data_IF_999080374963
#
_entry.id   IF_999080374963
#
_cell.length_a   1.000
_cell.length_b   1.000
_cell.length_c   1.000
_cell.angle_alpha   90.00
_cell.angle_beta   90.00
_cell.angle_gamma   90.00
#
_symmetry.space_group_name_H-M   'P 1'
#
loop_
_entity.id
_entity.type
_entity.pdbx_description
1 polymer ?
#
# COMPACT_ATOMS: atom_id res chain seq x y z
N UNK A 1 -13.46 20.51 7.11
CA UNK A 1 -13.55 21.24 6.26
C UNK A 1 -14.14 20.31 5.13
N UNK A 2 -14.58 20.35 4.14
CA UNK A 2 -14.86 19.58 2.99
C UNK A 2 -13.85 19.01 2.14
N UNK A 3 -13.83 17.85 1.32
CA UNK A 3 -12.76 17.25 0.65
C UNK A 3 -12.95 18.23 -0.50
N UNK A 4 -13.43 18.85 -0.90
CA UNK A 4 -13.55 19.76 -2.07
C UNK A 4 -12.45 20.90 -1.69
N UNK A 5 -12.87 21.41 -0.33
CA UNK A 5 -11.86 22.29 0.07
C UNK A 5 -10.21 21.98 0.16
N UNK A 6 -10.19 20.82 0.61
CA UNK A 6 -8.78 20.26 0.98
C UNK A 6 -8.01 19.71 -0.46
N UNK A 7 -8.75 19.41 -1.38
CA UNK A 7 -8.07 19.26 -2.44
C UNK A 7 -7.80 20.15 -3.11
N UNK A 8 -8.96 21.36 -3.42
CA UNK A 8 -8.74 22.98 -3.85
C UNK A 8 -6.92 23.01 -3.35
N UNK A 9 -7.15 23.09 -2.04
CA UNK A 9 -5.80 23.62 -0.95
C UNK A 9 -4.97 23.05 -1.74
N UNK A 10 -4.65 20.99 -1.82
CA UNK A 10 -3.68 20.69 -2.11
C UNK A 10 -3.57 21.21 -3.72
N UNK A 11 -4.52 21.13 -4.59
CA UNK A 11 -3.74 21.72 -5.88
C UNK A 11 -3.25 22.97 -5.92
N UNK A 12 -3.90 23.89 -5.18
CA UNK A 12 -2.66 25.48 -5.08
C UNK A 12 -0.79 25.54 -4.75
N UNK A 13 -0.82 24.28 -4.35
CA UNK A 13 0.50 23.89 -3.68
C UNK A 13 1.31 23.00 -4.68
N UNK A 14 1.65 24.46 -5.66
CA UNK A 14 2.98 23.53 -6.64
C UNK A 14 4.05 22.98 -6.48
N UNK A 15 4.48 23.25 -5.17
CA UNK A 15 6.18 23.13 -5.45
C UNK A 15 6.76 22.74 -3.49
N UNK A 16 5.62 22.56 -2.93
CA UNK A 16 5.86 22.03 -1.88
C UNK A 16 4.27 21.17 -0.91
N UNK A 17 4.75 19.97 -0.26
CA UNK A 17 3.49 20.08 0.76
C UNK A 17 4.14 19.65 1.86
N UNK A 18 5.28 20.48 2.36
CA UNK A 18 5.45 21.10 3.63
C UNK A 18 4.89 21.69 4.21
N UNK A 19 3.55 22.34 3.97
CA UNK A 19 2.57 23.02 4.84
C UNK A 19 1.70 22.53 5.02
N UNK A 20 1.36 21.01 4.87
CA UNK A 20 0.07 20.13 5.79
C UNK A 20 0.26 20.20 7.00
N UNK A 21 -0.75 20.48 8.18
CA UNK A 21 -0.94 19.35 9.14
C UNK A 21 -1.05 18.63 8.96
N UNK A 22 -1.49 17.71 10.43
CA UNK A 22 -2.18 16.93 10.43
C UNK A 22 -3.57 16.90 10.32
N UNK A 23 -4.17 17.99 10.37
CA UNK A 23 -5.73 18.27 10.05
C UNK A 23 -6.14 18.16 8.72
N UNK A 24 -5.35 18.78 8.18
CA UNK A 24 -5.51 18.23 6.45
C UNK A 24 -5.99 17.36 5.94
N UNK A 25 -4.82 16.54 6.31
CA UNK A 25 -4.84 14.81 5.95
C UNK A 25 -5.59 13.99 6.37
N UNK A 26 -5.88 14.48 7.61
CA UNK A 26 -6.93 13.47 8.51
C UNK A 26 -8.49 13.61 7.34
N UNK A 27 -8.76 14.10 6.90
CA UNK A 27 -9.90 14.55 5.71
C UNK A 27 -9.56 13.00 4.76
N UNK A 28 -8.58 13.03 4.62
CA UNK A 28 -8.60 11.59 4.21
C UNK A 28 -8.63 10.84 3.99
N UNK A 29 -9.07 10.31 5.17
CA UNK A 29 -9.04 8.97 6.27
C UNK A 29 -10.66 8.92 5.85
N UNK A 30 -11.22 7.36 5.36
CA UNK A 30 -12.22 6.56 5.69
C UNK A 30 -12.74 7.46 3.74
N UNK A 31 -12.03 7.86 3.19
CA UNK A 31 -12.46 8.39 1.51
C UNK A 31 -13.67 7.54 1.22
N UNK A 32 -14.62 7.99 0.50
CA UNK A 32 -15.81 7.18 0.04
C UNK A 32 -15.73 7.68 -1.39
N UNK A 33 -16.48 6.72 -2.40
CA UNK A 33 -16.30 6.63 -3.28
C UNK A 33 -16.18 7.56 -4.44
N UNK A 34 -17.22 8.82 -3.75
CA UNK A 34 -17.10 9.87 -4.61
C UNK A 34 -15.83 10.46 -4.74
N UNK A 35 -15.42 10.91 -3.50
CA UNK A 35 -14.35 11.53 -2.76
C UNK A 35 -13.02 10.59 -3.82
N UNK A 36 -13.11 9.55 -3.76
CA UNK A 36 -12.12 8.47 -4.39
C UNK A 36 -11.78 9.18 -5.92
N UNK A 37 -12.89 9.60 -6.73
CA UNK A 37 -13.09 9.74 -7.86
C UNK A 37 -12.27 11.20 -8.06
N UNK A 38 -12.44 12.07 -7.21
CA UNK A 38 -11.41 13.59 -7.09
C UNK A 38 -10.48 13.21 -6.39
N UNK A 39 -10.28 12.42 -5.83
CA UNK A 39 -8.42 11.97 -5.39
C UNK A 39 -7.80 11.65 -6.40
N UNK A 40 -8.28 10.80 -7.60
CA UNK A 40 -7.86 9.98 -8.69
C UNK A 40 -7.22 11.11 -9.83
N UNK A 41 -8.37 12.38 -10.11
CA UNK A 41 -8.06 13.16 -10.47
C UNK A 41 -6.93 13.97 -10.37
N UNK A 42 -7.02 14.48 -9.42
CA UNK A 42 -5.88 15.13 -8.39
C UNK A 42 -4.30 14.75 -8.78
N UNK A 43 -4.45 13.31 -8.01
CA UNK A 43 -3.29 12.77 -7.94
C UNK A 43 -2.28 12.62 -9.17
N UNK A 44 -3.01 12.42 -10.54
CA UNK A 44 -2.49 12.59 -11.87
C UNK A 44 -1.57 13.87 -12.18
N UNK A 45 -2.44 15.24 -11.14
CA UNK A 45 -1.76 15.88 -11.83
C UNK A 45 -0.29 16.54 -10.64
N UNK A 46 0.18 15.39 -9.68
CA UNK A 46 0.88 15.68 -9.31
C UNK A 46 2.31 15.19 -9.14
N UNK A 47 3.69 15.75 -9.09
CA UNK A 47 4.48 15.27 -9.56
C UNK A 47 4.92 13.22 -8.39
N UNK A 48 6.30 13.33 -9.05
CA UNK A 48 6.51 11.86 -8.08
C UNK A 48 6.82 12.37 -6.98
N UNK A 49 7.50 13.75 -6.45
CA UNK A 49 8.21 13.67 -5.26
C UNK A 49 6.88 14.35 -4.09
N UNK A 50 5.96 14.68 -4.98
CA UNK A 50 4.85 15.37 -4.21
C UNK A 50 3.79 14.02 -4.09
N UNK A 51 3.70 13.10 -4.73
CA UNK A 51 3.06 11.88 -4.34
C UNK A 51 3.64 11.25 -3.37
N UNK A 52 5.09 10.60 -3.54
CA UNK A 52 6.23 9.81 -2.40
C UNK A 52 5.57 10.66 -0.85
N UNK A 53 5.81 12.05 -0.84
CA UNK A 53 5.57 12.98 0.38
C UNK A 53 4.15 12.70 0.62
N UNK A 54 3.16 13.33 0.13
CA UNK A 54 1.76 12.85 1.05
C UNK A 54 1.93 11.17 1.30
N UNK A 55 2.22 10.10 0.50
CA UNK A 55 2.10 8.85 1.14
C UNK A 55 2.73 8.39 2.33
N UNK A 56 4.23 8.92 2.26
CA UNK A 56 5.16 8.79 3.75
C UNK A 56 3.99 9.98 4.61
N UNK A 57 3.67 10.90 4.40
CA UNK A 57 2.91 11.81 5.95
C UNK A 57 1.35 11.00 6.12
N UNK A 58 0.88 10.64 4.91
CA UNK A 58 -0.38 9.50 5.65
C UNK A 58 -0.03 8.44 6.56
N UNK A 59 1.16 7.53 5.91
CA UNK A 59 1.45 6.65 6.79
C UNK A 59 2.06 6.94 8.30
N UNK A 60 2.62 7.65 8.08
CA UNK A 60 3.02 7.81 9.36
C UNK A 60 1.94 8.78 10.54
N UNK A 61 0.55 9.72 9.95
CA UNK A 61 -0.21 10.48 10.70
C UNK A 61 -1.33 8.73 11.23
N UNK A 62 -1.10 7.65 10.36
CA UNK A 62 -2.25 6.66 10.60
C UNK A 62 -1.47 5.97 11.76
N UNK A 63 0.03 5.73 11.67
CA UNK A 63 0.85 5.34 13.15
C UNK A 63 1.00 6.13 14.14
N UNK A 64 0.33 7.27 14.10
CA UNK A 64 0.69 8.39 15.14
C UNK A 64 -1.29 8.08 15.91
N UNK A 65 -2.48 7.91 15.01
CA UNK A 65 -3.53 7.82 15.40
C UNK A 65 -4.42 6.86 14.64
N UNK A 66 -4.65 6.17 15.66
CA UNK A 66 -5.43 4.54 15.16
C UNK A 66 -6.90 4.71 14.67
N UNK A 67 -7.07 5.80 14.99
CA UNK A 67 -8.68 6.30 14.39
C UNK A 67 -8.76 6.64 12.99
N UNK A 68 -7.46 6.60 12.06
CA UNK A 68 -7.33 7.02 10.71
C UNK A 68 -7.02 6.26 9.82
N UNK A 69 -8.32 6.03 8.69
CA UNK A 69 -7.46 4.91 8.08
C UNK A 69 -7.40 5.17 6.33
N UNK A 70 -6.70 4.85 5.73
CA UNK A 70 -5.96 5.33 4.62
C UNK A 70 -6.01 4.13 3.28
N UNK A 71 -6.51 3.35 3.55
CA UNK A 71 -6.44 1.84 2.74
C UNK A 71 -7.12 1.98 1.36
N UNK A 72 -8.56 2.48 0.65
CA UNK A 72 -8.81 3.00 -0.17
C UNK A 72 -7.45 3.31 -1.03
N UNK A 73 -6.93 4.63 -0.49
CA UNK A 73 -5.84 5.48 -1.02
C UNK A 73 -5.04 4.33 -1.27
N UNK A 74 -4.19 3.91 -0.51
CA UNK A 74 -2.95 3.17 -0.26
C UNK A 74 -2.90 2.30 -1.36
N UNK A 75 -4.18 1.13 -1.46
CA UNK A 75 -4.96 0.50 -2.62
C UNK A 75 -4.73 0.90 -3.68
N UNK A 76 -5.00 1.82 -4.50
CA UNK A 76 -4.98 2.87 -5.44
C UNK A 76 -3.34 3.18 -6.08
N UNK A 77 -2.66 3.68 -4.55
CA UNK A 77 -1.40 3.70 -5.11
C UNK A 77 -0.10 2.22 -5.81
N UNK A 78 -0.84 1.33 -5.06
CA UNK A 78 -0.31 0.64 -5.23
C UNK A 78 -0.10 0.05 -6.97
N UNK A 79 -0.75 1.01 -8.20
CA UNK A 79 -0.81 0.86 -9.81
C UNK A 79 0.26 1.93 -9.81
N UNK A 80 0.92 2.68 -8.76
CA UNK A 80 1.69 4.09 -9.26
C UNK A 80 2.85 3.80 -10.45
N UNK A 81 3.38 4.41 -11.63
CA UNK A 81 4.26 4.28 -11.96
C UNK A 81 5.77 4.22 -10.94
N UNK A 82 5.53 5.27 -10.06
CA UNK A 82 7.07 5.18 -9.45
C UNK A 82 6.74 3.70 -8.17
N UNK A 83 8.34 3.24 -8.00
CA UNK A 83 8.04 2.14 -7.00
C UNK A 83 8.22 2.27 -5.91
N UNK A 84 8.87 3.50 -5.74
CA UNK A 84 8.84 4.16 -4.22
C UNK A 84 7.30 4.29 -3.59
N UNK A 85 6.60 5.25 -4.37
CA UNK A 85 5.19 5.42 -3.83
C UNK A 85 4.39 3.68 -3.90
N UNK A 86 4.78 2.49 -4.70
CA UNK A 86 4.13 1.52 -4.21
C UNK A 86 4.44 0.70 -3.57
N UNK A 87 6.14 0.70 -3.42
CA UNK A 87 6.56 0.28 -2.03
C UNK A 87 5.90 0.45 -0.49
N UNK A 88 6.15 2.06 -0.55
CA UNK A 88 5.33 2.84 0.42
C UNK A 88 4.40 2.62 0.88
N UNK A 89 3.05 2.33 -0.17
CA UNK A 89 1.40 2.19 -0.24
C UNK A 89 1.83 0.84 0.53
N UNK A 90 2.79 -0.46 0.39
CA UNK A 90 2.62 -1.97 0.72
C UNK A 90 2.82 -1.97 2.05
N UNK A 91 4.21 -0.73 2.31
CA UNK A 91 4.16 -0.65 3.50
C UNK A 91 3.21 -0.20 5.27
N UNK A 92 2.08 0.55 4.20
CA UNK A 92 1.40 1.48 5.14
C UNK A 92 0.06 0.79 4.72
N UNK A 93 -0.29 -0.43 4.13
CA UNK A 93 -0.94 -1.46 3.86
C UNK A 93 -1.00 -2.63 5.39
N UNK A 94 0.16 -2.64 6.19
CA UNK A 94 0.80 -3.71 6.80
C UNK A 94 -0.58 -4.11 7.69
N UNK A 95 -1.28 -3.46 8.17
CA UNK A 95 -2.24 -4.04 9.27
C UNK A 95 -3.51 -4.26 8.47
N UNK A 96 -3.69 -4.04 7.66
CA UNK A 96 -4.97 -3.99 6.80
C UNK A 96 -5.51 -5.77 6.54
N UNK A 97 -6.79 -6.21 6.84
CA UNK A 97 -7.02 -7.60 6.74
C UNK A 97 -7.74 -7.66 5.41
N UNK A 98 -8.31 -6.53 4.92
CA UNK A 98 -8.68 -6.86 3.25
C UNK A 98 -8.34 -7.91 2.46
N UNK A 99 -9.31 -8.83 2.32
CA UNK A 99 -8.40 -9.56 1.05
C UNK A 99 -7.76 -9.42 -0.50
N UNK A 100 -8.70 -7.88 -0.23
CA UNK A 100 -8.29 -7.44 -1.93
C UNK A 100 -6.87 -6.92 -1.92
N UNK A 101 -6.28 -6.29 -0.83
CA UNK A 101 -4.63 -6.42 -0.79
C UNK A 101 -4.02 -7.40 -0.62
N UNK A 102 -4.43 -8.69 0.04
CA UNK A 102 -3.82 -10.36 0.06
C UNK A 102 -3.39 -10.43 -1.71
N UNK A 103 -4.36 -10.56 -2.26
CA UNK A 103 -4.58 -10.55 -3.68
C UNK A 103 -3.80 -9.86 -4.46
N UNK A 104 -3.62 -8.55 -4.75
CA UNK A 104 -2.92 -7.31 -4.48
C UNK A 104 -0.98 -7.65 -5.03
N UNK A 105 -1.06 -7.66 -3.21
CA UNK A 105 0.35 -7.95 -2.69
C UNK A 105 0.97 -9.44 -3.73
N UNK A 106 -0.26 -10.20 -3.85
CA UNK A 106 0.50 -12.06 -3.94
C UNK A 106 0.61 -11.74 -5.65
N UNK A 107 0.19 -10.14 -6.05
CA UNK A 107 0.41 -10.07 -7.97
C UNK A 107 1.75 -9.26 -7.89
N UNK A 108 2.20 -8.50 -7.14
CA UNK A 108 2.82 -7.65 -6.84
C UNK A 108 3.93 -8.09 -6.73
N UNK A 109 4.01 -9.47 -5.86
CA UNK A 109 5.30 -10.18 -5.49
C UNK A 109 5.91 -10.78 -6.32
N UNK A 110 5.19 -11.66 -7.92
CA UNK A 110 5.58 -12.23 -8.45
C UNK A 110 5.48 -11.25 -9.77
N UNK A 111 5.30 -10.30 -9.98
CA UNK A 111 5.03 -9.68 -11.00
C UNK A 111 6.15 -7.97 -11.04
N UNK A 112 5.99 -7.75 -10.18
CA UNK A 112 6.58 -6.18 -9.87
C UNK A 112 7.98 -6.37 -10.74
N UNK A 113 8.39 -5.24 -11.86
CA UNK A 113 9.56 -5.09 -12.29
C UNK A 113 10.74 -4.49 -10.83
N UNK A 114 10.43 -4.17 -9.76
CA UNK A 114 11.22 -3.74 -8.95
C UNK A 114 11.46 -4.48 -7.45
N UNK A 115 12.44 -4.92 -7.07
CA UNK A 115 12.64 -5.79 -6.17
C UNK A 115 12.51 -5.66 -4.91
N UNK A 116 12.73 -4.11 -4.78
CA UNK A 116 12.61 -3.58 -3.36
C UNK A 116 10.99 -3.92 -3.10
N UNK A 117 9.95 -3.34 -4.37
CA UNK A 117 8.71 -3.86 -4.17
C UNK A 117 8.41 -4.78 -3.76
N UNK A 118 8.45 -5.72 -4.70
CA UNK A 118 8.35 -7.25 -4.63
C UNK A 118 9.18 -8.01 -3.04
N UNK A 119 10.02 -7.03 -2.22
CA UNK A 119 10.22 -7.52 -0.85
C UNK A 119 9.65 -7.00 -0.41
N UNK A 120 9.04 -5.69 0.08
CA UNK A 120 7.76 -5.19 0.60
C UNK A 120 6.29 -5.62 0.10
N UNK A 121 5.88 -6.15 -0.48
CA UNK A 121 5.00 -7.40 -0.97
C UNK A 121 4.90 -8.67 0.09
N UNK A 122 6.25 -8.81 -0.20
CA UNK A 122 6.12 -10.27 1.14
C UNK A 122 5.91 -9.91 2.18
N UNK A 123 6.78 -8.95 2.74
CA UNK A 123 6.69 -8.57 4.04
C UNK A 123 4.80 -8.16 4.43
N UNK A 124 4.09 -7.58 3.46
CA UNK A 124 2.81 -7.42 3.56
C UNK A 124 1.98 -8.66 3.93
N UNK A 125 2.31 -10.01 2.75
CA UNK A 125 1.99 -10.98 2.39
C UNK A 125 2.28 -11.92 4.26
N UNK A 126 3.03 -11.80 4.75
CA UNK A 126 3.03 -11.91 6.30
C UNK A 126 2.33 -11.67 7.28
N UNK A 127 1.48 -10.89 7.27
CA UNK A 127 -0.14 -10.83 8.01
C UNK A 127 -0.85 -11.49 7.67
N UNK A 128 -1.33 -12.04 5.89
CA UNK A 128 -2.51 -13.10 5.11
C UNK A 128 -1.79 -14.29 5.47
N UNK A 129 -0.30 -14.57 5.17
CA UNK A 129 -0.44 -15.68 5.93
C UNK A 129 -0.63 -16.73 7.17
N UNK A 130 -0.59 -15.66 8.45
CA UNK A 130 -0.56 -15.75 9.49
C UNK A 130 -2.31 -16.08 10.02
N UNK A 131 -3.07 -14.71 9.08
CA UNK A 131 -4.38 -15.04 8.58
C UNK A 131 -5.19 -16.40 7.53
N UNK A 132 -4.30 -16.77 6.55
CA UNK A 132 -4.96 -18.08 6.17
C UNK A 132 -4.49 -19.46 7.63
N UNK A 133 -3.04 -19.23 7.96
CA UNK A 133 -3.10 -20.35 9.03
C UNK A 133 -3.81 -20.27 9.90
N UNK A 134 -4.21 -19.69 10.69
CA UNK A 134 -5.41 -19.41 11.32
C UNK A 134 -6.71 -19.50 10.65
N UNK A 135 -7.22 -19.91 9.74
CA UNK A 135 -8.34 -20.27 9.18
C UNK A 135 -9.18 -19.28 8.61
N UNK A 136 -8.84 -17.83 9.12
CA UNK A 136 -8.89 -16.60 8.80
C UNK A 136 -9.41 -16.17 6.92
N UNK A 137 -9.12 -16.44 5.63
CA UNK A 137 -8.79 -16.15 5.01
C UNK A 137 -8.63 -18.35 4.34
N UNK A 138 -9.69 -18.15 3.35
CA UNK A 138 -9.82 -19.47 2.77
C UNK A 138 -10.33 -19.37 1.45
N UNK A 139 -10.10 -20.59 0.37
CA UNK A 139 -10.49 -20.63 -1.28
C UNK A 139 -9.22 -20.23 -1.51
N UNK A 140 -9.97 -19.60 -2.70
CA UNK A 140 -9.19 -19.04 -4.16
C UNK A 140 -8.12 -17.92 -3.70
N UNK A 141 -8.11 -17.04 -2.65
CA UNK A 141 -7.27 -15.90 -2.06
C UNK A 141 -6.10 -16.64 -1.39
N UNK A 142 -6.44 -17.45 -1.08
CA UNK A 142 -5.43 -17.92 0.55
C UNK A 142 -4.76 -19.16 -0.99
N UNK A 143 -5.23 -19.76 -1.81
CA UNK A 143 -4.13 -20.59 -2.50
C UNK A 143 -3.66 -19.55 -3.32
N UNK A 144 -3.83 -18.37 -3.52
CA UNK A 144 -3.02 -17.45 -4.25
C UNK A 144 -2.21 -17.09 -3.85
N UNK A 145 -1.95 -16.91 -2.62
CA UNK A 145 -0.94 -16.06 -1.38
C UNK A 145 0.08 -17.23 -1.60
N UNK A 146 -0.56 -18.29 -0.96
CA UNK A 146 0.13 -19.74 -0.82
C UNK A 146 1.06 -19.86 -1.93
N UNK A 147 0.48 -20.12 -2.75
CA UNK A 147 1.43 -20.02 -4.63
C UNK A 147 1.81 -18.84 -5.07
N UNK A 148 1.66 -17.56 -4.74
CA UNK A 148 3.07 -16.84 -4.75
C UNK A 148 4.20 -16.96 -3.87
N UNK A 149 3.85 -17.00 -2.75
CA UNK A 149 5.19 -17.17 -1.73
C UNK A 149 6.43 -18.54 -2.48
N UNK A 150 5.16 -19.45 -2.33
CA UNK A 150 5.90 -20.81 -2.71
C UNK A 150 6.62 -20.88 -4.17
N UNK A 151 6.39 -20.35 -5.02
CA UNK A 151 7.01 -19.74 -6.46
C UNK A 151 8.48 -19.29 -6.48
N UNK A 152 8.45 -17.96 -5.05
CA UNK A 152 9.13 -17.34 -4.52
C UNK A 152 10.42 -18.26 -3.98
N UNK A 153 10.05 -19.45 -2.92
CA UNK A 153 10.73 -20.07 -2.24
C UNK A 153 11.50 -21.38 -3.16
N UNK A 154 10.86 -21.49 -3.82
CA UNK A 154 11.38 -22.61 -4.63
C UNK A 154 12.19 -22.65 -5.87
N UNK A 155 12.47 -21.28 -6.41
CA UNK A 155 13.48 -20.40 -7.26
C UNK A 155 14.63 -20.31 -7.08
N UNK A 156 15.12 -21.13 -7.43
CA UNK A 156 16.75 -20.81 -6.91
C UNK A 156 17.76 -19.70 -7.27
N UNK A 157 16.85 -19.21 -8.13
CA UNK A 157 18.14 -18.04 -8.81
C UNK A 157 17.13 -16.37 -8.40
N UNK A 158 16.13 -16.60 -7.49
CA UNK A 158 15.43 -15.29 -6.79
C UNK A 158 16.79 -14.44 -6.46
N UNK A 159 16.62 -13.29 -5.75
CA UNK A 159 16.79 -11.86 -5.15
C UNK A 159 17.19 -12.77 -3.89
N UNK A 160 18.68 -12.82 -3.21
CA UNK A 160 18.17 -13.58 -1.74
C UNK A 160 17.67 -12.83 -0.77
N UNK A 161 17.53 -11.01 -0.51
CA UNK A 161 16.81 -10.52 0.42
C UNK A 161 15.77 -10.92 0.23
N UNK A 162 14.82 -11.32 -1.29
CA UNK A 162 13.25 -11.29 -1.60
C UNK A 162 13.02 -12.81 -1.34
N UNK A 163 13.93 -13.68 -1.50
CA UNK A 163 14.09 -15.34 -0.57
C UNK A 163 13.80 -14.96 0.81
N UNK A 164 14.43 -14.47 1.22
CA UNK A 164 14.66 -14.49 2.90
C UNK A 164 13.07 -13.85 3.53
N UNK A 165 13.00 -12.86 3.12
CA UNK A 165 11.61 -11.83 3.39
C UNK A 165 10.52 -12.89 2.78
N UNK A 166 10.19 -13.73 2.09
CA UNK A 166 9.72 -14.35 1.91
C UNK A 166 9.36 -15.78 2.80
N UNK A 167 10.45 -16.44 3.03
CA UNK A 167 10.69 -17.22 3.93
C UNK A 167 9.98 -16.70 5.63
N UNK A 168 10.43 -15.44 5.87
CA UNK A 168 9.82 -15.17 6.85
C UNK A 168 8.50 -14.92 7.04
N UNK A 169 8.19 -14.52 6.05
CA UNK A 169 6.43 -14.24 5.72
C UNK A 169 5.55 -15.46 5.71
N UNK A 170 6.26 -16.49 5.61
CA UNK A 170 5.25 -17.66 5.37
C UNK A 170 5.53 -18.54 7.35
N UNK A 171 6.83 -18.57 7.75
CA UNK A 171 6.72 -18.96 8.96
C UNK A 171 6.02 -18.16 10.18
N UNK A 172 5.29 -18.03 10.24
CA UNK A 172 4.69 -17.16 11.06
C UNK A 172 3.45 -17.93 11.61
#
# INVERSE_FOLDING_TARGET
MSLDETLLKLNTLKDSLQEFDENDLSELSGINPIEMYKFQEWWVSLSELQKLDLIQKINRIAEENFELEFYEILYFTLRDESPDIRKESLNGLWECEDYRIGDAASEILLEDKEESVRIEASKLLRNFCYLIKNGKILGRISEKIVNSTNFVLTNTSMDSELWRRTLESTAC
#
